data_IF_809694140400
#
_entry.id   IF_809694140400
#
_cell.length_a   1.000
_cell.length_b   1.000
_cell.length_c   1.000
_cell.angle_alpha   90.00
_cell.angle_beta   90.00
_cell.angle_gamma   90.00
#
_symmetry.space_group_name_H-M   'P 1'
#
loop_
_entity.id
_entity.type
_entity.pdbx_description
1 polymer ?
#
# COMPACT_ATOMS: atom_id res chain seq x y z
N UNK A 1 -36.72 28.07 -12.55
CA UNK A 1 -36.19 27.03 -11.87
C UNK A 1 -34.93 28.41 -11.71
N UNK A 2 -34.89 28.92 -9.90
CA UNK A 2 -34.82 28.31 -9.36
C UNK A 2 -33.83 28.11 -8.44
N UNK A 3 -32.69 29.09 -8.11
CA UNK A 3 -31.71 29.42 -7.22
C UNK A 3 -30.96 28.28 -6.31
N UNK A 4 -31.05 27.08 -6.91
CA UNK A 4 -29.92 26.26 -6.91
C UNK A 4 -28.45 26.16 -7.29
N UNK A 5 -27.32 26.81 -6.45
CA UNK A 5 -26.27 27.13 -6.74
C UNK A 5 -25.19 25.95 -6.71
N UNK A 6 -25.07 25.31 -7.56
CA UNK A 6 -23.99 23.83 -7.27
C UNK A 6 -22.78 24.19 -7.69
N UNK A 7 -21.62 23.87 -6.70
CA UNK A 7 -19.71 24.09 -6.39
C UNK A 7 -19.24 23.12 -7.26
N UNK A 8 -20.36 22.12 -7.46
CA UNK A 8 -19.55 20.86 -8.53
C UNK A 8 -20.82 20.14 -8.46
N UNK A 9 -20.60 19.11 -9.97
CA UNK A 9 -21.48 18.13 -10.76
C UNK A 9 -20.68 16.81 -10.52
N UNK A 10 -21.39 16.09 -10.13
CA UNK A 10 -20.28 13.89 -10.50
C UNK A 10 -21.91 13.68 -11.14
N UNK A 11 -21.15 13.08 -12.19
CA UNK A 11 -21.55 12.56 -13.12
C UNK A 11 -20.98 11.37 -13.84
N UNK A 12 -21.70 10.65 -14.17
CA UNK A 12 -20.94 8.81 -15.16
C UNK A 12 -20.90 9.52 -16.62
N UNK A 13 -20.22 9.85 -17.15
CA UNK A 13 -19.81 10.38 -18.49
C UNK A 13 -19.70 9.62 -19.35
N UNK A 14 -20.15 8.45 -18.90
CA UNK A 14 -19.88 6.92 -20.14
C UNK A 14 -21.01 6.66 -20.20
N UNK A 15 -21.88 6.86 -19.45
CA UNK A 15 -23.44 6.11 -19.69
C UNK A 15 -23.69 6.23 -20.98
N UNK A 16 -24.04 4.94 -21.33
CA UNK A 16 -24.45 4.52 -23.32
C UNK A 16 -26.15 6.14 -23.44
N UNK A 17 -26.75 6.18 -22.60
CA UNK A 17 -28.03 6.80 -22.36
C UNK A 17 -28.31 7.93 -21.74
N UNK A 18 -27.11 8.90 -21.92
CA UNK A 18 -27.03 10.64 -21.74
C UNK A 18 -28.13 10.84 -22.60
N UNK A 19 -29.33 11.43 -21.81
CA UNK A 19 -30.34 12.51 -22.77
C UNK A 19 -29.64 13.36 -23.35
N UNK A 20 -30.00 14.23 -24.51
CA UNK A 20 -29.74 15.36 -24.84
C UNK A 20 -29.75 16.73 -23.89
N UNK A 21 -30.74 16.66 -23.18
CA UNK A 21 -31.00 17.78 -21.88
C UNK A 21 -29.57 17.70 -21.23
N UNK A 22 -29.28 16.11 -20.73
CA UNK A 22 -28.16 16.02 -19.76
C UNK A 22 -27.24 16.56 -20.13
N UNK A 23 -26.63 16.22 -21.56
CA UNK A 23 -25.33 16.37 -21.99
C UNK A 23 -25.36 18.13 -21.99
N UNK A 24 -26.35 18.76 -22.09
CA UNK A 24 -26.40 20.37 -22.83
C UNK A 24 -26.21 20.63 -21.29
N UNK A 25 -26.94 20.74 -19.68
CA UNK A 25 -26.86 20.70 -18.86
C UNK A 25 -25.55 20.54 -18.25
N UNK A 26 -24.50 19.80 -18.84
CA UNK A 26 -23.09 19.32 -17.99
C UNK A 26 -21.65 20.20 -18.93
N UNK A 27 -22.32 20.64 -19.93
CA UNK A 27 -21.65 21.57 -20.84
C UNK A 27 -22.05 22.77 -20.88
N UNK A 28 -23.43 22.94 -20.12
CA UNK A 28 -23.00 24.51 -19.90
C UNK A 28 -22.79 24.78 -18.20
N UNK A 29 -22.66 23.65 -17.07
CA UNK A 29 -22.21 23.52 -15.87
C UNK A 29 -20.81 24.01 -16.26
N UNK A 30 -20.06 22.76 -17.03
CA UNK A 30 -18.68 23.29 -17.81
C UNK A 30 -17.85 24.91 -17.86
N UNK A 31 -19.03 25.41 -18.97
CA UNK A 31 -18.43 26.33 -19.69
C UNK A 31 -19.34 27.62 -18.23
N UNK A 32 -19.86 27.25 -17.47
CA UNK A 32 -19.88 28.17 -16.29
C UNK A 32 -18.77 28.16 -15.20
N UNK A 33 -17.82 27.78 -15.61
CA UNK A 33 -16.78 26.54 -14.64
C UNK A 33 -16.98 26.08 -13.41
N UNK A 34 -18.25 25.39 -13.53
CA UNK A 34 -18.25 24.50 -12.21
C UNK A 34 -18.21 22.97 -12.69
N UNK A 35 -16.80 22.27 -12.17
CA UNK A 35 -15.98 21.13 -12.21
C UNK A 35 -17.39 19.95 -12.39
N UNK A 36 -17.15 19.37 -13.41
CA UNK A 36 -17.65 18.11 -13.48
C UNK A 36 -16.60 17.13 -13.34
N UNK A 37 -16.96 15.84 -12.47
CA UNK A 37 -16.28 15.10 -11.79
C UNK A 37 -16.75 14.04 -12.55
N UNK A 38 -16.09 12.74 -13.24
CA UNK A 38 -16.72 11.46 -13.93
C UNK A 38 -16.68 10.56 -12.32
N UNK A 39 -17.77 10.20 -12.11
CA UNK A 39 -18.08 9.01 -10.95
C UNK A 39 -17.43 7.76 -10.89
N UNK A 40 -16.45 7.69 -11.48
CA UNK A 40 -14.82 6.67 -11.44
C UNK A 40 -14.13 7.51 -10.47
N UNK A 41 -13.50 8.78 -11.16
CA UNK A 41 -12.38 9.57 -10.13
C UNK A 41 -13.23 10.05 -8.56
N UNK A 42 -14.14 10.25 -8.08
CA UNK A 42 -14.74 10.58 -6.97
C UNK A 42 -14.68 9.00 -6.31
N UNK A 43 -14.86 8.23 -6.64
CA UNK A 43 -15.30 6.79 -5.98
C UNK A 43 -13.69 6.35 -5.70
N UNK A 44 -12.62 6.23 -7.13
CA UNK A 44 -11.36 6.04 -6.59
C UNK A 44 -10.60 7.22 -4.87
N UNK A 45 -11.06 8.28 -5.44
CA UNK A 45 -10.45 9.49 -4.43
C UNK A 45 -10.81 9.21 -2.86
N UNK A 46 -12.49 9.03 -3.13
CA UNK A 46 -13.07 8.14 -1.44
C UNK A 46 -12.43 7.12 -1.00
N UNK A 47 -12.46 6.14 -1.86
CA UNK A 47 -12.48 4.57 -1.46
C UNK A 47 -10.14 4.09 -1.29
N UNK A 48 -9.74 5.21 -2.02
CA UNK A 48 -8.26 4.79 -1.98
C UNK A 48 -8.00 3.50 -3.07
N UNK A 49 -8.86 3.27 -3.67
CA UNK A 49 -9.06 1.97 -4.54
C UNK A 49 -9.27 2.27 -6.05
N UNK A 50 -8.30 1.80 -6.91
CA UNK A 50 -7.94 1.86 -8.58
C UNK A 50 -9.04 0.42 -9.26
N UNK A 51 -10.26 0.92 -9.79
CA UNK A 51 -10.89 -0.58 -10.77
C UNK A 51 -10.47 -0.82 -12.09
N UNK A 52 -8.93 -0.92 -11.93
CA UNK A 52 -8.44 -2.07 -13.62
C UNK A 52 -9.49 -2.23 -14.22
N UNK A 53 -10.16 -2.03 -15.02
CA UNK A 53 -11.17 -2.31 -15.96
C UNK A 53 -11.08 -1.97 -17.52
N UNK A 54 -9.74 -1.10 -17.68
CA UNK A 54 -9.28 -1.25 -18.57
C UNK A 54 -7.83 -0.59 -18.86
N UNK A 55 -6.93 -1.68 -19.12
CA UNK A 55 -5.20 -1.26 -18.77
C UNK A 55 -4.64 0.22 -19.77
N UNK A 56 -5.34 1.04 -19.74
CA UNK A 56 -4.53 2.41 -20.50
C UNK A 56 -3.19 2.66 -20.26
N UNK A 57 -2.26 2.61 -21.56
CA UNK A 57 -1.26 2.89 -20.88
C UNK A 57 -0.79 4.47 -19.93
N UNK A 58 -1.57 5.71 -19.79
CA UNK A 58 -1.76 6.61 -18.77
C UNK A 58 -1.87 6.06 -17.06
N UNK A 59 -2.94 4.56 -16.98
CA UNK A 59 -3.33 4.79 -15.73
C UNK A 59 -2.04 4.24 -15.27
N UNK A 60 -0.54 3.80 -15.80
CA UNK A 60 0.46 2.98 -14.79
C UNK A 60 1.23 4.58 -14.58
N UNK A 61 1.40 5.82 -14.91
CA UNK A 61 2.01 6.75 -14.39
C UNK A 61 1.20 7.25 -13.06
N UNK A 62 -0.25 6.59 -12.90
CA UNK A 62 -0.83 7.34 -11.70
C UNK A 62 -0.74 6.53 -10.63
N UNK A 63 -0.20 5.57 -11.22
CA UNK A 63 -0.29 3.82 -9.54
C UNK A 63 1.64 4.27 -8.93
N UNK A 64 2.31 5.27 -9.76
CA UNK A 64 3.68 5.50 -9.33
C UNK A 64 3.41 7.19 -8.21
N UNK A 65 3.73 6.76 -7.30
CA UNK A 65 3.49 8.04 -6.28
C UNK A 65 4.53 8.74 -6.75
N UNK A 66 4.03 10.05 -6.62
CA UNK A 66 4.98 11.44 -7.10
C UNK A 66 6.72 11.02 -6.40
N UNK A 67 7.50 11.29 -6.91
CA UNK A 67 8.79 11.43 -6.39
C UNK A 67 9.15 11.94 -5.34
N UNK A 68 8.54 13.19 -4.81
CA UNK A 68 8.41 14.32 -3.82
C UNK A 68 7.96 13.77 -2.83
N UNK A 69 7.06 12.61 -2.89
CA UNK A 69 6.54 12.47 -1.67
C UNK A 69 7.44 11.00 -1.65
N UNK A 70 8.06 10.39 -2.43
CA UNK A 70 8.62 8.92 -1.88
C UNK A 70 10.28 9.57 -1.17
N UNK A 71 10.49 10.88 -1.49
CA UNK A 71 12.08 11.31 -0.99
C UNK A 71 11.73 11.72 0.20
N UNK A 72 10.50 12.41 0.76
CA UNK A 72 9.98 12.82 2.00
C UNK A 72 9.62 11.57 2.76
N UNK A 73 9.05 10.91 2.30
CA UNK A 73 9.07 9.26 3.04
C UNK A 73 9.99 9.11 3.68
N UNK A 74 10.93 8.78 2.70
CA UNK A 74 12.67 8.35 2.71
C UNK A 74 13.40 9.17 4.11
N UNK A 75 12.75 10.01 4.01
CA UNK A 75 13.59 11.29 5.43
C UNK A 75 13.10 11.11 6.28
N UNK A 76 11.43 10.70 6.74
CA UNK A 76 11.15 10.90 7.84
C UNK A 76 11.70 9.21 8.39
N UNK A 77 11.39 8.12 6.92
CA UNK A 77 11.34 7.10 7.96
C UNK A 77 13.30 6.67 8.48
N UNK A 78 13.97 7.21 7.91
CA UNK A 78 15.29 7.70 8.24
C UNK A 78 15.32 8.36 9.75
N UNK A 79 15.31 9.38 9.74
CA UNK A 79 14.25 9.92 11.26
C UNK A 79 14.39 9.30 12.24
N UNK A 80 12.91 8.71 11.98
CA UNK A 80 11.80 7.98 12.72
C UNK A 80 12.96 6.74 12.98
N UNK A 81 13.18 6.12 12.40
CA UNK A 81 14.30 4.85 12.34
C UNK A 81 15.79 5.45 13.44
N UNK A 82 16.24 6.56 13.18
CA UNK A 82 17.54 6.89 13.86
C UNK A 82 17.32 7.26 15.25
N UNK A 83 15.88 8.14 15.61
CA UNK A 83 14.99 8.37 17.10
C UNK A 83 14.59 7.48 17.93
N UNK A 84 13.76 6.30 16.94
CA UNK A 84 13.65 5.24 17.73
C UNK A 84 14.58 3.74 18.26
N UNK A 85 15.76 3.94 17.21
CA UNK A 85 16.45 2.39 17.65
C UNK A 85 16.73 2.54 18.94
N UNK A 86 17.35 3.65 19.29
CA UNK A 86 18.43 3.74 21.02
C UNK A 86 16.92 3.62 21.70
N UNK A 87 15.97 4.05 21.39
CA UNK A 87 14.84 3.81 22.61
C UNK A 87 14.14 2.57 22.53
N UNK A 88 14.09 1.70 21.37
CA UNK A 88 13.73 -0.10 21.38
C UNK A 88 15.34 -0.60 21.32
N UNK A 89 16.63 -0.17 21.42
CA UNK A 89 17.62 -1.71 21.97
C UNK A 89 17.67 -1.80 22.53
N UNK A 90 17.66 -1.32 23.93
CA UNK A 90 17.55 -2.22 25.42
C UNK A 90 16.41 -3.20 25.56
N UNK A 91 15.45 -2.91 25.16
CA UNK A 91 14.01 -4.00 24.75
C UNK A 91 14.40 -5.15 23.52
N UNK A 92 15.17 -4.69 22.36
CA UNK A 92 15.54 -5.14 21.65
C UNK A 92 16.16 -6.17 22.59
N UNK A 93 16.95 -5.90 23.02
CA UNK A 93 18.53 -6.98 24.18
C UNK A 93 17.99 -7.62 25.28
N UNK A 94 17.13 -7.21 25.67
CA UNK A 94 16.61 -7.74 26.71
C UNK A 94 15.74 -9.13 26.11
N UNK A 95 15.10 -9.06 25.08
CA UNK A 95 14.07 -10.09 24.23
C UNK A 95 15.14 -11.50 23.48
N UNK A 96 16.24 -10.30 23.09
CA UNK A 96 17.27 -11.52 22.88
C UNK A 96 18.08 -12.03 23.97
N UNK A 97 17.93 -11.88 25.23
CA UNK A 97 18.86 -12.94 26.15
C UNK A 97 17.70 -13.79 26.22
N UNK A 98 16.31 -13.20 26.30
CA UNK A 98 14.88 -14.61 26.75
C UNK A 98 14.91 -15.53 25.62
N UNK A 99 15.07 -14.94 24.60
CA UNK A 99 15.15 -16.07 23.19
C UNK A 99 16.44 -16.83 23.42
N UNK A 100 17.29 -17.04 23.73
CA UNK A 100 19.09 -17.30 24.23
C UNK A 100 18.64 -18.51 24.97
N UNK A 101 17.72 -17.87 26.54
CA UNK A 101 17.74 -18.67 27.60
C UNK A 101 16.83 -20.09 27.18
N UNK A 102 15.81 -19.85 26.25
CA UNK A 102 14.56 -20.35 26.10
C UNK A 102 15.11 -21.58 25.07
N UNK A 103 15.54 -21.55 24.54
CA UNK A 103 16.26 -22.82 22.87
C UNK A 103 17.85 -21.99 22.32
N UNK A 104 18.72 -23.32 22.59
CA UNK A 104 19.99 -23.14 21.40
C UNK A 104 19.63 -22.62 20.47
N UNK A 105 20.90 -21.79 20.41
CA UNK A 105 20.78 -21.00 18.49
C UNK A 105 21.01 -19.61 18.69
N UNK A 106 20.82 -19.12 17.27
CA UNK A 106 20.64 -17.85 16.78
C UNK A 106 19.49 -17.31 17.07
N UNK A 107 19.58 -15.92 17.76
CA UNK A 107 18.68 -15.27 18.08
C UNK A 107 17.75 -14.54 16.73
N UNK A 108 18.62 -13.93 16.18
CA UNK A 108 18.11 -13.35 15.02
C UNK A 108 17.50 -14.52 13.61
N UNK A 109 16.86 -14.18 13.21
CA UNK A 109 16.43 -15.31 11.75
C UNK A 109 16.42 -14.25 10.78
N UNK A 110 17.47 -14.42 9.26
CA UNK A 110 17.38 -13.91 8.15
C UNK A 110 16.45 -14.28 7.49
N UNK A 111 15.46 -13.85 6.91
CA UNK A 111 14.67 -13.71 5.76
C UNK A 111 14.78 -13.18 4.16
N UNK A 112 14.86 -13.99 3.34
CA UNK A 112 14.85 -13.16 1.65
C UNK A 112 13.74 -12.48 1.35
N UNK A 113 13.13 -11.55 1.43
CA UNK A 113 11.72 -11.02 0.96
C UNK A 113 12.23 -9.58 -0.60
N UNK A 114 10.85 -10.20 -1.38
CA UNK A 114 10.96 -8.64 -2.17
C UNK A 114 10.72 -7.34 -1.76
N UNK A 115 11.33 -6.24 -2.12
CA UNK A 115 11.29 -5.27 -1.50
C UNK A 115 11.24 -4.23 -2.51
N UNK A 116 11.56 -3.01 -2.37
CA UNK A 116 10.90 -1.47 -3.03
C UNK A 116 11.40 -1.87 -4.68
N UNK A 117 10.60 -2.35 -5.12
CA UNK A 117 11.16 -1.94 -7.18
C UNK A 117 11.29 -3.42 -7.25
N UNK A 118 11.08 -4.40 -6.63
CA UNK A 118 11.33 -5.76 -7.11
C UNK A 118 13.04 -6.01 -6.47
N UNK A 119 13.72 -5.42 -5.62
CA UNK A 119 15.23 -5.42 -5.24
C UNK A 119 14.74 -6.50 -4.21
N UNK A 120 15.34 -7.72 -3.98
CA UNK A 120 15.41 -8.69 -2.85
C UNK A 120 16.30 -7.66 -1.34
N UNK A 121 15.64 -7.95 -0.21
CA UNK A 121 16.35 -7.69 0.69
C UNK A 121 15.78 -8.47 1.76
N UNK A 122 17.03 -8.89 3.11
CA UNK A 122 17.19 -9.65 3.81
C UNK A 122 16.14 -8.81 5.03
N UNK A 123 15.23 -9.50 5.46
CA UNK A 123 14.54 -9.48 6.75
C UNK A 123 15.24 -9.89 7.94
N UNK A 124 15.59 -9.29 9.10
CA UNK A 124 16.08 -9.67 10.06
C UNK A 124 14.66 -9.89 11.15
N UNK A 125 14.40 -11.16 12.33
CA UNK A 125 13.02 -11.01 12.89
C UNK A 125 13.98 -11.73 13.78
N UNK A 126 13.84 -11.55 15.13
CA UNK A 126 13.16 -12.14 16.45
C UNK A 126 12.85 -13.31 16.14
N UNK A 127 13.48 -14.64 16.74
CA UNK A 127 12.89 -16.12 16.33
C UNK A 127 11.86 -16.48 17.08
N UNK A 128 10.69 -16.55 16.73
CA UNK A 128 9.76 -16.97 17.37
C UNK A 128 8.96 -18.71 17.71
N UNK A 129 10.23 -19.58 16.67
CA UNK A 129 9.89 -21.29 16.72
C UNK A 129 11.46 -21.80 17.00
N UNK A 130 10.89 -22.82 17.89
CA UNK A 130 11.44 -23.74 18.31
C UNK A 130 11.94 -24.69 17.67
N UNK A 131 13.65 -24.45 17.29
CA UNK A 131 14.32 -25.27 16.43
C UNK A 131 14.80 -26.63 17.34
N UNK A 132 13.76 -27.52 17.61
CA UNK A 132 13.86 -28.78 17.87
C UNK A 132 14.53 -29.30 17.08
N UNK A 133 15.31 -30.45 17.03
CA UNK A 133 16.17 -31.20 16.24
C UNK A 133 15.55 -32.44 15.16
N UNK A 134 14.46 -31.75 14.43
CA UNK A 134 13.76 -32.90 13.21
C UNK A 134 14.86 -33.44 12.82
N UNK A 135 15.63 -33.90 12.84
CA UNK A 135 16.75 -34.71 11.86
C UNK A 135 16.46 -36.19 11.42
N UNK A 136 15.34 -36.33 12.14
CA UNK A 136 14.92 -38.17 11.78
C UNK A 136 13.49 -38.44 11.34
N UNK A 137 12.55 -37.70 11.76
CA UNK A 137 10.70 -38.11 11.19
C UNK A 137 10.69 -38.24 9.44
N UNK A 138 11.65 -37.06 8.82
CA UNK A 138 11.23 -36.83 7.46
C UNK A 138 11.12 -38.10 6.83
N UNK A 139 12.39 -39.14 6.96
CA UNK A 139 12.89 -39.94 6.35
C UNK A 139 12.26 -41.11 6.50
N UNK A 140 11.55 -41.34 7.31
CA UNK A 140 10.28 -42.55 7.69
C UNK A 140 9.59 -42.56 6.70
N UNK A 141 8.76 -41.24 6.48
CA UNK A 141 7.22 -40.59 5.76
C UNK A 141 7.29 -40.72 4.63
N UNK A 142 8.54 -40.92 3.77
CA UNK A 142 8.72 -40.92 2.26
C UNK A 142 8.92 -42.76 1.82
N UNK A 143 8.85 -43.42 3.08
CA UNK A 143 9.53 -44.65 2.90
C UNK A 143 8.52 -45.63 3.61
N UNK A 144 7.32 -45.53 3.55
CA UNK A 144 5.64 -46.06 3.46
C UNK A 144 4.39 -45.60 2.35
#
# INVERSE_FOLDING_TARGET
MGKERFDAVVADLRAKNLTPEWEKFLARCTLSRIPVYHTKQIIESLTGRVKITYLSENEFGSLLPSKFYETIKRFIDFIAALFFFPIFSPFMFLIAILIRLESKGKVVFSQKRMGYRGRIFTLYKFRTMYVEKKEKDLLKEKMI
#
